data_IF_847369631083
#
_entry.id   IF_847369631083
#
_cell.length_a   1.000
_cell.length_b   1.000
_cell.length_c   1.000
_cell.angle_alpha   90.00
_cell.angle_beta   90.00
_cell.angle_gamma   90.00
#
_symmetry.space_group_name_H-M   'P 1'
#
loop_
_entity.id
_entity.type
_entity.pdbx_description
1 polymer ?
#
# COMPACT_ATOMS: atom_id res chain seq x y z
N UNK A 1 -31.79 -55.55 -13.55
CA UNK A 1 -31.04 -55.20 -13.68
C UNK A 1 -31.03 -53.44 -13.86
N UNK A 2 -30.40 -52.88 -12.84
CA UNK A 2 -30.85 -51.78 -12.22
C UNK A 2 -29.72 -50.87 -12.93
N UNK A 3 -29.72 -49.83 -13.87
CA UNK A 3 -28.48 -48.83 -14.16
C UNK A 3 -28.00 -47.77 -13.47
N UNK A 4 -27.22 -47.80 -12.64
CA UNK A 4 -26.43 -47.15 -11.94
C UNK A 4 -25.89 -45.78 -12.48
N UNK A 5 -26.60 -44.74 -12.91
CA UNK A 5 -25.97 -43.30 -13.78
C UNK A 5 -25.63 -42.35 -12.72
N UNK A 6 -24.02 -42.37 -12.58
CA UNK A 6 -23.31 -41.65 -11.76
C UNK A 6 -23.20 -40.26 -12.51
N UNK A 7 -23.83 -39.84 -11.53
CA UNK A 7 -23.79 -38.07 -12.08
C UNK A 7 -22.26 -37.67 -11.02
N UNK A 8 -21.41 -37.32 -11.85
CA UNK A 8 -20.39 -36.93 -11.75
C UNK A 8 -19.81 -35.08 -11.71
N UNK A 9 -20.90 -34.79 -10.92
CA UNK A 9 -20.77 -33.28 -10.52
C UNK A 9 -19.00 -32.68 -10.35
N UNK A 10 -18.85 -32.46 -11.61
CA UNK A 10 -17.50 -31.44 -11.71
C UNK A 10 -17.44 -29.69 -11.11
N UNK A 11 -16.74 -29.77 -9.80
CA UNK A 11 -16.99 -28.98 -9.08
C UNK A 11 -15.75 -27.96 -10.17
N UNK A 12 -16.42 -27.10 -10.76
CA UNK A 12 -15.34 -25.71 -11.15
C UNK A 12 -14.35 -25.09 -10.02
N UNK A 13 -13.93 -25.36 -9.97
CA UNK A 13 -13.01 -24.36 -8.35
C UNK A 13 -12.43 -23.08 -10.05
N UNK A 14 -13.08 -22.25 -10.25
CA UNK A 14 -12.67 -20.76 -10.75
C UNK A 14 -11.72 -20.47 -9.83
N UNK A 15 -11.25 -20.20 -9.95
CA UNK A 15 -9.30 -19.68 -8.90
C UNK A 15 -9.32 -18.36 -9.41
N UNK A 16 -10.37 -17.68 -8.83
CA UNK A 16 -10.31 -15.91 -9.61
C UNK A 16 -9.06 -15.29 -9.16
N UNK A 17 -8.36 -14.99 -10.03
CA UNK A 17 -7.02 -14.20 -9.10
C UNK A 17 -8.26 -12.81 -8.80
N UNK A 18 -7.96 -12.81 -7.88
CA UNK A 18 -8.43 -11.45 -6.94
C UNK A 18 -7.16 -10.50 -7.06
N UNK A 19 -7.12 -9.66 -7.42
CA UNK A 19 -6.11 -8.23 -7.86
C UNK A 19 -6.37 -7.40 -6.19
N UNK A 20 -5.50 -8.31 -5.17
CA UNK A 20 -5.45 -7.16 -3.80
C UNK A 20 -4.77 -5.55 -4.11
N UNK A 21 -5.67 -4.75 -3.97
CA UNK A 21 -4.69 -3.31 -3.55
C UNK A 21 -3.73 -3.72 -2.47
N UNK A 22 -2.54 -3.23 -2.19
CA UNK A 22 -2.01 -2.69 -1.73
C UNK A 22 -1.45 -1.30 -1.19
N UNK A 23 -0.88 -1.05 0.26
CA UNK A 23 -0.48 -0.29 0.64
C UNK A 23 0.95 0.10 0.69
N UNK A 24 2.00 0.60 -0.15
CA UNK A 24 3.39 1.12 0.39
C UNK A 24 3.85 1.62 1.06
N UNK A 25 4.00 1.80 2.41
CA UNK A 25 4.55 2.43 3.54
C UNK A 25 6.00 2.21 4.06
N UNK A 26 6.64 3.78 3.81
CA UNK A 26 7.60 3.69 4.52
C UNK A 26 8.21 4.15 6.05
N UNK A 27 8.33 3.60 6.67
CA UNK A 27 8.43 4.06 8.32
C UNK A 27 10.07 4.53 8.70
N UNK A 28 10.02 5.68 9.45
CA UNK A 28 11.67 6.22 10.08
C UNK A 28 11.36 6.41 11.41
N UNK A 29 11.63 5.73 12.35
CA UNK A 29 11.89 6.24 13.84
C UNK A 29 13.39 5.70 14.34
N UNK A 30 13.37 7.58 15.32
CA UNK A 30 14.68 7.64 15.84
C UNK A 30 13.72 7.92 17.41
N UNK A 31 14.97 7.16 18.27
CA UNK A 31 14.62 7.00 19.67
C UNK A 31 15.86 7.24 20.15
N UNK A 32 16.25 8.53 21.50
CA UNK A 32 17.11 8.47 22.68
C UNK A 32 16.89 7.57 24.13
N UNK A 33 17.31 7.05 24.38
CA UNK A 33 17.56 6.12 25.66
C UNK A 33 16.69 6.68 26.95
N UNK A 34 16.10 7.99 27.01
CA UNK A 34 15.75 8.21 27.73
C UNK A 34 13.69 8.12 27.51
N UNK A 35 13.23 7.72 26.04
CA UNK A 35 12.26 7.51 25.25
C UNK A 35 11.69 6.25 26.23
N UNK A 36 12.47 5.38 26.51
CA UNK A 36 11.94 3.99 27.04
C UNK A 36 11.62 4.28 28.40
N UNK A 37 11.89 5.21 29.15
CA UNK A 37 11.54 5.26 30.79
C UNK A 37 10.26 6.53 30.74
N UNK A 38 9.92 7.19 30.15
CA UNK A 38 8.86 8.33 29.84
C UNK A 38 7.82 7.66 29.40
N UNK A 39 6.49 7.33 30.10
CA UNK A 39 5.37 6.76 28.97
C UNK A 39 3.89 7.65 29.26
N UNK A 40 3.97 8.28 30.11
CA UNK A 40 2.97 9.56 31.00
C UNK A 40 2.45 10.55 29.96
N UNK A 41 2.07 10.82 29.12
CA UNK A 41 1.34 11.82 27.86
C UNK A 41 0.42 12.25 27.79
N UNK A 42 0.48 13.83 27.19
CA UNK A 42 -0.87 14.10 26.68
C UNK A 42 -0.21 14.45 25.71
N UNK A 43 -1.48 14.13 24.36
CA UNK A 43 -1.74 14.14 23.01
C UNK A 43 -1.74 15.38 22.41
N UNK A 44 -0.86 16.56 21.36
CA UNK A 44 -1.13 17.47 21.00
C UNK A 44 -0.80 17.74 19.38
N UNK A 45 -2.02 18.69 18.91
CA UNK A 45 -1.58 18.64 17.54
C UNK A 45 -0.03 19.32 17.42
N UNK A 46 0.55 18.51 16.00
CA UNK A 46 1.76 18.46 16.14
C UNK A 46 1.72 19.69 14.69
N UNK A 47 0.81 20.26 13.80
CA UNK A 47 0.88 20.56 12.82
C UNK A 47 0.65 22.52 12.95
N UNK A 48 1.22 23.54 12.27
CA UNK A 48 1.33 24.70 12.78
C UNK A 48 0.27 25.30 13.46
N UNK A 49 -1.18 24.80 12.47
CA UNK A 49 -2.60 25.49 12.39
C UNK A 49 -3.41 24.28 13.21
N UNK A 50 -2.93 23.38 13.53
CA UNK A 50 -3.85 22.37 13.94
C UNK A 50 -4.47 22.99 15.96
N UNK A 51 -5.46 22.45 15.81
CA UNK A 51 -6.49 22.53 17.00
C UNK A 51 -6.96 21.08 17.60
N UNK A 52 -6.83 20.79 18.62
CA UNK A 52 -7.53 19.94 20.06
C UNK A 52 -9.15 19.99 19.60
N UNK A 53 -9.80 21.34 19.36
CA UNK A 53 -10.68 20.65 18.70
C UNK A 53 -11.09 20.62 17.07
N UNK A 54 -10.54 20.02 16.38
CA UNK A 54 -10.49 19.62 15.02
C UNK A 54 -10.97 18.37 15.24
N UNK A 55 -12.67 18.19 14.14
CA UNK A 55 -12.58 17.01 14.21
C UNK A 55 -11.63 16.11 13.17
N UNK A 56 -11.53 16.39 12.47
CA UNK A 56 -9.94 15.44 11.95
C UNK A 56 -8.99 15.09 13.25
N UNK A 57 -8.18 15.91 13.92
CA UNK A 57 -7.34 15.51 15.07
C UNK A 57 -7.94 14.50 16.34
N UNK A 58 -9.21 14.97 16.08
CA UNK A 58 -9.95 13.97 17.27
C UNK A 58 -9.90 12.79 16.81
N UNK A 59 -10.54 12.60 15.54
CA UNK A 59 -10.59 11.06 15.24
C UNK A 59 -9.10 10.41 14.74
N UNK A 60 -7.79 11.06 14.30
CA UNK A 60 -6.86 10.71 14.53
C UNK A 60 -6.12 10.35 15.52
N UNK A 61 -6.23 11.36 16.29
CA UNK A 61 -5.87 11.27 18.03
C UNK A 61 -6.60 9.82 18.45
N UNK A 62 -7.81 9.69 18.68
CA UNK A 62 -8.33 8.12 19.02
C UNK A 62 -7.75 7.05 18.62
N UNK A 63 -7.26 6.96 17.19
CA UNK A 63 -6.11 5.61 16.58
C UNK A 63 -5.00 5.89 17.21
N UNK A 64 -4.07 7.22 17.05
CA UNK A 64 -2.91 7.18 17.83
C UNK A 64 -3.08 7.08 19.36
N UNK A 65 -3.90 7.04 19.93
CA UNK A 65 -3.80 6.87 21.33
C UNK A 65 -3.87 5.66 21.63
N UNK A 66 -4.69 4.13 20.91
CA UNK A 66 -4.79 3.33 20.98
C UNK A 66 -3.43 2.55 20.66
N UNK A 67 -2.91 2.64 19.55
CA UNK A 67 -1.37 2.38 18.96
C UNK A 67 -0.42 2.68 20.44
N UNK A 68 -0.34 4.07 21.30
CA UNK A 68 0.64 4.08 22.04
C UNK A 68 -0.07 3.32 22.99
N UNK A 69 -1.20 3.05 23.56
CA UNK A 69 -1.93 2.11 24.94
C UNK A 69 -0.84 0.90 24.47
N UNK A 70 -1.21 0.13 23.20
CA UNK A 70 -0.41 -0.63 22.78
C UNK A 70 1.20 -0.45 22.71
N UNK A 71 2.01 0.21 22.68
CA UNK A 71 2.77 0.23 23.14
C UNK A 71 3.57 0.44 24.75
N UNK A 72 3.07 0.54 25.67
CA UNK A 72 2.82 0.79 27.34
C UNK A 72 2.71 2.15 27.51
N UNK A 73 2.34 3.51 26.95
CA UNK A 73 2.22 4.30 26.74
C UNK A 73 1.03 5.09 27.70
N UNK A 74 1.14 5.60 28.46
CA UNK A 74 -0.34 5.91 29.53
C UNK A 74 -0.85 7.35 29.19
N UNK A 75 -2.15 7.65 29.14
CA UNK A 75 -2.81 8.98 28.75
C UNK A 75 -2.80 9.87 30.09
N UNK A 76 -1.87 10.76 30.58
CA UNK A 76 -2.13 11.58 31.51
C UNK A 76 -3.42 12.51 31.18
N UNK A 77 -4.31 13.07 32.65
CA UNK A 77 -5.11 13.87 33.04
C UNK A 77 -4.78 15.46 32.63
N UNK A 78 -3.54 15.33 33.09
CA UNK A 78 -2.85 17.04 32.50
C UNK A 78 -1.78 16.80 31.73
N UNK A 79 -1.26 18.31 31.57
CA UNK A 79 -0.17 18.36 31.02
C UNK A 79 1.24 18.49 32.19
N UNK A 80 0.10 18.85 33.14
CA UNK A 80 1.66 18.76 34.91
C UNK A 80 1.97 17.27 35.29
N UNK A 81 1.01 16.06 35.10
CA UNK A 81 0.64 14.93 35.25
C UNK A 81 1.76 14.12 34.16
N UNK A 82 1.81 14.82 33.18
CA UNK A 82 2.72 14.07 32.15
C UNK A 82 3.80 14.27 31.58
N UNK A 83 4.73 12.84 31.66
CA UNK A 83 6.40 13.05 31.31
C UNK A 83 6.50 13.77 30.11
N UNK A 84 5.81 13.47 29.37
CA UNK A 84 6.35 13.82 27.75
C UNK A 84 5.01 14.27 27.13
N UNK A 85 4.98 15.41 26.39
CA UNK A 85 4.19 15.70 24.94
C UNK A 85 4.49 14.74 23.92
N UNK A 86 3.45 14.62 23.29
CA UNK A 86 3.34 13.83 21.89
C UNK A 86 2.82 14.29 20.63
N UNK A 87 3.17 14.96 20.08
CA UNK A 87 3.10 15.93 19.14
C UNK A 87 2.66 14.65 17.31
N UNK A 88 1.04 14.69 17.50
CA UNK A 88 0.70 14.40 16.35
C UNK A 88 0.29 15.25 15.19
N UNK A 89 1.24 15.07 13.50
CA UNK A 89 1.32 15.51 12.40
C UNK A 89 0.89 14.83 11.92
N UNK A 90 0.24 15.54 10.55
CA UNK A 90 -0.17 14.49 9.48
C UNK A 90 -0.62 15.54 8.28
N UNK A 91 -0.57 15.06 7.06
CA UNK A 91 -1.03 15.45 5.60
C UNK A 91 -0.64 14.73 4.18
N UNK A 92 -1.30 15.46 3.21
CA UNK A 92 -1.15 15.49 2.28
C UNK A 92 -0.31 16.14 1.29
N UNK A 93 0.66 15.90 0.64
CA UNK A 93 1.70 16.75 -0.15
C UNK A 93 0.48 17.46 -1.38
N UNK A 94 1.16 18.16 -1.86
CA UNK A 94 0.66 19.15 -3.34
C UNK A 94 0.75 17.85 -4.34
N UNK A 95 -0.44 17.22 -5.23
CA UNK A 95 -0.47 16.45 -6.12
C UNK A 95 1.38 16.83 -7.14
N UNK A 96 1.89 15.69 -7.52
CA UNK A 96 2.80 15.09 -8.15
C UNK A 96 2.50 14.91 -9.33
N UNK A 97 2.58 15.11 -10.36
CA UNK A 97 2.31 14.30 -12.23
C UNK A 97 3.52 13.43 -12.47
N UNK A 98 3.53 12.60 -12.86
CA UNK A 98 4.08 11.58 -13.37
C UNK A 98 3.61 11.20 -14.69
N UNK A 99 4.71 11.46 -15.95
CA UNK A 99 4.23 11.55 -17.43
C UNK A 99 5.07 9.86 -17.20
N UNK A 100 4.27 8.71 -17.73
CA UNK A 100 5.24 7.51 -18.54
C UNK A 100 5.27 7.19 -19.93
N UNK A 101 5.64 6.31 -20.30
CA UNK A 101 5.51 5.57 -21.59
C UNK A 101 5.36 4.19 -21.57
N UNK A 102 4.00 3.38 -21.85
CA UNK A 102 3.50 2.62 -22.04
C UNK A 102 4.11 2.09 -24.08
N UNK A 103 4.56 0.74 -24.28
CA UNK A 103 4.63 -0.12 -25.04
C UNK A 103 3.65 -0.83 -25.10
N UNK A 104 2.18 -0.33 -26.19
CA UNK A 104 1.35 -1.36 -25.87
C UNK A 104 1.51 -2.03 -27.70
N UNK A 105 1.25 -3.70 -27.27
CA UNK A 105 1.34 -4.23 -28.77
C UNK A 105 0.46 -4.14 -29.63
N UNK A 106 0.74 -4.32 -31.13
CA UNK A 106 -0.31 -3.95 -32.08
C UNK A 106 -0.05 -5.38 -32.51
N UNK A 107 -2.09 -5.71 -32.35
CA UNK A 107 -1.83 -7.20 -33.19
C UNK A 107 -2.23 -7.11 -34.42
N UNK A 108 -2.14 -7.39 -35.08
CA UNK A 108 -2.41 -8.34 -36.97
C UNK A 108 -2.26 -9.42 -37.43
N UNK A 109 -2.51 -9.44 -38.46
CA UNK A 109 -1.64 -10.59 -39.87
C UNK A 109 -0.17 -10.87 -39.80
N UNK A 110 0.06 -11.92 -39.22
CA UNK A 110 1.99 -12.18 -39.42
C UNK A 110 2.13 -13.56 -40.46
N UNK A 111 0.78 -13.75 -41.08
CA UNK A 111 1.15 -14.84 -41.99
C UNK A 111 0.08 -15.87 -42.07
N UNK A 112 -0.25 -16.42 -43.28
CA UNK A 112 -1.07 -17.43 -43.52
C UNK A 112 -0.54 -19.04 -43.40
N UNK A 113 -1.00 -19.72 -42.31
CA UNK A 113 -0.32 -21.42 -42.27
C UNK A 113 -1.37 -21.92 -43.16
N UNK A 114 -0.35 -22.84 -44.61
CA UNK A 114 -1.02 -23.67 -45.57
C UNK A 114 -0.88 -25.54 -44.80
N UNK A 115 -2.34 -25.61 -44.88
CA UNK A 115 -2.41 -27.53 -44.35
C UNK A 115 -2.55 -27.72 -45.94
N UNK A 116 -2.07 -29.06 -46.02
CA UNK A 116 -2.79 -29.81 -47.25
C UNK A 116 -2.29 -30.89 -47.58
N UNK A 117 -2.85 -31.52 -47.78
CA UNK A 117 -2.20 -33.22 -48.25
C UNK A 117 -1.72 -33.29 -49.64
N UNK A 118 -0.23 -33.80 -50.05
CA UNK A 118 0.10 -33.57 -51.60
C UNK A 118 0.03 -35.60 -51.89
N UNK A 119 -0.96 -35.31 -52.64
CA UNK A 119 -0.52 -36.86 -53.50
C UNK A 119 0.32 -36.62 -54.81
N UNK A 120 0.89 -38.14 -54.54
CA UNK A 120 2.05 -38.24 -55.57
C UNK A 120 0.94 -39.66 -56.46
N UNK A 121 1.08 -39.56 -58.05
CA UNK A 121 0.83 -40.48 -58.84
C UNK A 121 2.16 -40.53 -59.76
N UNK A 122 2.43 -41.80 -59.62
CA UNK A 122 3.39 -42.37 -61.06
C UNK A 122 2.81 -42.93 -61.63
N UNK A 123 3.09 -42.75 -62.93
CA UNK A 123 2.78 -42.91 -64.74
C UNK A 123 3.81 -42.65 -65.16
N UNK A 124 4.07 -43.74 -66.41
CA UNK A 124 4.62 -44.03 -67.24
C UNK A 124 6.46 -43.56 -66.23
N UNK A 125 7.12 -44.18 -65.61
CA UNK A 125 8.44 -44.04 -64.56
C UNK A 125 8.49 -42.11 -64.63
N UNK A 126 7.73 -41.64 -64.31
CA UNK A 126 7.93 -40.16 -63.75
C UNK A 126 6.95 -40.00 -62.43
N UNK A 127 7.40 -39.49 -61.85
CA UNK A 127 6.64 -39.18 -60.36
C UNK A 127 5.42 -37.42 -60.65
N UNK A 128 4.64 -37.63 -60.35
CA UNK A 128 3.75 -36.16 -60.04
C UNK A 128 3.12 -35.92 -59.08
N UNK A 129 3.47 -34.94 -58.41
CA UNK A 129 3.00 -34.65 -57.05
C UNK A 129 1.95 -32.93 -57.14
N UNK A 130 0.71 -33.32 -56.65
CA UNK A 130 -0.46 -32.53 -56.76
C UNK A 130 -0.78 -32.00 -55.02
N UNK A 131 -0.88 -31.15 -54.82
CA UNK A 131 -1.59 -30.56 -53.70
C UNK A 131 -3.40 -30.67 -53.48
N UNK A 132 -3.62 -31.62 -53.04
CA UNK A 132 -4.77 -31.43 -52.45
C UNK A 132 -5.70 -30.79 -51.03
N UNK A 133 -6.75 -29.89 -51.25
CA UNK A 133 -7.27 -29.44 -50.21
C UNK A 133 -6.44 -28.55 -49.21
N UNK A 134 -5.72 -27.56 -50.11
CA UNK A 134 -5.18 -26.19 -49.11
C UNK A 134 -6.13 -25.24 -48.23
N UNK A 135 -5.94 -25.59 -47.09
CA UNK A 135 -6.49 -24.81 -46.40
C UNK A 135 -5.61 -23.72 -45.52
N UNK A 136 -6.35 -22.65 -45.89
CA UNK A 136 -5.71 -21.38 -45.67
C UNK A 136 -6.44 -20.83 -44.30
N UNK A 137 -5.08 -20.97 -42.74
CA UNK A 137 -5.57 -20.60 -41.80
C UNK A 137 -5.01 -19.23 -41.74
N UNK A 138 -5.54 -17.97 -40.90
CA UNK A 138 -4.48 -16.62 -40.98
C UNK A 138 -4.26 -17.00 -39.60
N UNK A 139 -2.92 -16.21 -39.39
CA UNK A 139 -2.05 -16.33 -38.51
C UNK A 139 -2.10 -14.47 -37.71
N UNK A 140 -2.43 -14.65 -36.39
CA UNK A 140 -2.66 -13.64 -35.81
C UNK A 140 -1.39 -13.66 -35.10
N UNK A 141 -0.73 -12.05 -34.59
CA UNK A 141 0.75 -11.99 -33.65
C UNK A 141 0.57 -10.77 -33.32
N UNK A 142 1.87 -10.28 -33.11
CA UNK A 142 2.20 -9.50 -32.74
C UNK A 142 3.23 -8.97 -33.52
N UNK A 143 2.95 -7.58 -34.41
CA UNK A 143 2.93 -7.00 -35.76
C UNK A 143 3.87 -5.76 -35.56
N UNK A 144 3.90 -4.99 -34.37
CA UNK A 144 4.46 -4.05 -34.29
C UNK A 144 4.30 -3.36 -32.85
N UNK A 145 5.00 -2.39 -32.45
CA UNK A 145 4.05 -1.45 -30.86
C UNK A 145 4.48 -0.14 -31.11
N UNK A 146 3.03 0.61 -30.06
CA UNK A 146 2.42 1.82 -30.30
C UNK A 146 3.62 2.43 -29.16
N UNK A 147 3.99 3.42 -28.87
CA UNK A 147 3.59 4.20 -27.43
C UNK A 147 2.60 4.54 -27.40
N UNK A 148 2.34 4.46 -26.07
CA UNK A 148 1.24 5.31 -25.17
C UNK A 148 2.18 6.05 -23.99
N UNK A 149 1.44 7.68 -24.57
CA UNK A 149 2.03 8.11 -22.80
C UNK A 149 1.07 8.66 -22.06
N UNK A 150 1.19 7.92 -20.65
CA UNK A 150 0.19 8.11 -20.06
C UNK A 150 0.41 9.10 -18.20
N UNK A 151 -0.28 9.87 -17.90
CA UNK A 151 -0.16 10.34 -17.38
C UNK A 151 -0.99 9.73 -15.80
N UNK A 152 0.08 10.21 -15.02
CA UNK A 152 -0.31 9.30 -13.08
C UNK A 152 -0.42 10.83 -12.13
N UNK A 153 -1.16 10.96 -11.96
CA UNK A 153 -1.28 11.60 -10.30
C UNK A 153 -0.56 11.14 -8.86
N UNK A 154 0.11 10.70 -8.54
CA UNK A 154 0.43 10.93 -7.13
C UNK A 154 0.74 12.10 -6.09
N UNK A 155 -0.02 11.47 -4.64
CA UNK A 155 0.17 12.06 -3.38
C UNK A 155 1.06 11.21 -2.42
N UNK A 156 1.91 12.15 -1.58
CA UNK A 156 2.81 11.91 -0.68
C UNK A 156 1.62 12.17 0.37
N UNK A 157 1.34 10.84 1.30
CA UNK A 157 0.60 11.10 2.92
C UNK A 157 1.49 10.51 3.72
N UNK A 158 1.49 11.31 4.56
CA UNK A 158 2.35 11.55 5.62
C UNK A 158 1.71 11.41 7.14
N UNK A 159 2.80 10.68 7.95
CA UNK A 159 1.91 11.12 9.60
C UNK A 159 3.45 10.75 10.63
N UNK A 160 3.64 11.75 11.60
CA UNK A 160 4.66 12.02 12.64
C UNK A 160 4.22 12.19 13.87
N UNK A 161 4.82 10.82 14.68
CA UNK A 161 4.68 10.92 16.16
C UNK A 161 5.80 11.42 16.47
N UNK A 162 6.16 12.47 17.41
CA UNK A 162 7.08 13.35 17.89
C UNK A 162 6.60 13.14 19.25
N UNK A 163 7.51 12.57 20.51
CA UNK A 163 7.59 12.79 22.02
C UNK A 163 8.78 13.68 22.05
N UNK A 164 8.09 14.76 23.12
CA UNK A 164 8.76 15.67 23.95
C UNK A 164 8.80 16.02 24.99
N UNK A 165 10.14 16.05 25.46
CA UNK A 165 10.49 15.79 27.17
C UNK A 165 9.41 17.29 27.66
N UNK A 166 8.82 17.21 28.79
CA UNK A 166 8.18 18.21 29.29
C UNK A 166 8.90 18.49 30.46
N UNK A 167 10.19 18.10 31.32
CA UNK A 167 10.48 18.13 31.81
C UNK A 167 11.43 19.52 31.93
N UNK A 168 11.67 20.19 31.28
CA UNK A 168 12.31 21.72 30.69
C UNK A 168 11.35 22.60 30.70
N UNK A 169 10.40 21.88 30.07
CA UNK A 169 8.80 23.26 29.75
C UNK A 169 8.80 23.21 30.72
N UNK A 170 8.39 22.49 32.21
CA UNK A 170 7.93 22.32 33.52
C UNK A 170 8.74 23.43 34.12
N UNK A 171 9.74 23.59 34.11
CA UNK A 171 10.53 24.38 34.57
C UNK A 171 10.88 25.93 33.90
N UNK A 172 10.89 26.57 32.67
CA UNK A 172 11.29 27.18 31.81
C UNK A 172 10.22 28.40 31.02
N UNK A 173 8.54 27.66 30.74
CA UNK A 173 7.62 27.61 30.36
C UNK A 173 7.94 27.65 29.04
N UNK A 174 8.27 27.45 28.29
CA UNK A 174 8.53 27.42 26.82
C UNK A 174 9.09 26.13 26.36
N UNK A 175 8.08 25.74 25.05
CA UNK A 175 8.30 25.08 24.58
C UNK A 175 9.16 25.19 23.34
N UNK A 176 10.02 25.81 23.04
CA UNK A 176 10.90 25.87 21.98
C UNK A 176 12.65 25.31 22.45
N UNK A 177 12.70 25.64 23.86
CA UNK A 177 13.78 24.62 24.68
C UNK A 177 13.44 23.13 24.86
N UNK A 178 11.91 22.60 24.87
CA UNK A 178 11.97 21.01 24.69
C UNK A 178 12.73 20.05 23.85
N UNK A 179 13.13 19.25 24.25
CA UNK A 179 14.08 18.38 23.90
C UNK A 179 12.53 17.30 22.69
N UNK A 180 13.18 16.70 22.27
CA UNK A 180 12.75 15.53 21.21
C UNK A 180 13.29 14.94 21.94
N UNK A 181 12.42 13.56 21.96
CA UNK A 181 13.01 12.54 22.74
C UNK A 181 13.08 11.00 21.93
N UNK A 182 12.12 11.18 20.89
CA UNK A 182 11.99 10.56 19.62
C UNK A 182 10.70 10.88 18.73
N UNK A 183 11.16 10.33 17.68
CA UNK A 183 10.09 10.88 16.15
C UNK A 183 10.02 9.32 15.88
N UNK A 184 8.51 9.27 15.31
CA UNK A 184 8.81 8.21 14.66
C UNK A 184 7.46 8.69 13.52
N UNK A 185 8.20 9.00 12.32
CA UNK A 185 7.20 9.10 10.59
C UNK A 185 7.00 7.71 10.13
N UNK A 186 5.51 8.08 9.46
CA UNK A 186 5.12 7.30 8.49
C UNK A 186 4.73 7.89 7.35
N UNK A 187 5.31 7.18 5.84
CA UNK A 187 4.47 8.34 4.55
C UNK A 187 4.11 6.93 3.58
N UNK A 188 3.24 7.15 3.01
CA UNK A 188 2.84 6.30 1.38
C UNK A 188 2.48 7.31 0.77
N UNK A 189 3.26 6.82 -0.90
CA UNK A 189 2.88 7.01 -2.09
C UNK A 189 1.41 6.55 -2.64
N UNK A 190 1.00 7.17 -3.33
CA UNK A 190 -0.46 6.55 -4.15
C UNK A 190 -1.26 7.37 -4.95
N UNK A 191 -2.47 7.32 -5.75
CA UNK A 191 -2.91 7.82 -6.62
C UNK A 191 -4.55 8.81 -5.81
N UNK A 192 -4.49 7.88 -4.48
CA UNK A 192 -5.80 8.35 -3.68
C UNK A 192 -4.84 9.76 -2.89
N UNK A 193 -6.21 10.71 -2.69
CA UNK A 193 -5.44 12.18 -1.62
C UNK A 193 -6.66 11.69 -0.29
N UNK A 194 -7.25 10.44 -0.31
CA UNK A 194 -7.54 10.33 1.30
C UNK A 194 -7.22 9.90 2.46
N UNK A 195 -6.85 10.95 3.32
CA UNK A 195 -5.83 10.39 4.44
C UNK A 195 -6.79 9.72 5.08
N UNK A 196 -8.01 10.22 5.33
CA UNK A 196 -8.91 9.48 6.24
C UNK A 196 -8.45 7.77 6.09
N UNK A 197 -8.60 7.17 4.71
CA UNK A 197 -8.04 5.79 4.58
C UNK A 197 -6.90 5.59 4.66
N UNK A 198 -6.14 6.03 4.53
CA UNK A 198 -4.23 5.72 4.64
C UNK A 198 -4.19 6.05 5.94
N UNK A 199 -4.72 7.07 7.39
CA UNK A 199 -3.83 7.37 8.30
C UNK A 199 -3.91 5.86 9.18
N UNK A 200 -5.08 4.68 9.13
CA UNK A 200 -4.74 3.74 10.15
C UNK A 200 -3.66 3.31 9.32
N UNK A 201 -3.79 2.99 7.89
CA UNK A 201 -2.46 1.94 7.38
C UNK A 201 -0.99 2.56 7.54
N UNK A 202 -0.62 3.71 8.22
CA UNK A 202 0.38 4.67 8.51
C UNK A 202 0.75 4.31 9.91
N UNK A 203 -0.35 4.14 10.76
CA UNK A 203 -0.47 3.51 11.93
C UNK A 203 -0.21 2.28 12.33
N UNK A 204 -0.89 1.72 11.68
CA UNK A 204 -0.04 -0.21 11.73
C UNK A 204 0.81 -0.25 11.20
N UNK A 205 1.34 0.26 10.18
CA UNK A 205 2.47 0.12 10.02
C UNK A 205 4.23 0.61 10.82
N UNK A 206 3.99 1.93 11.10
CA UNK A 206 4.37 2.33 12.25
C UNK A 206 4.44 2.07 14.23
N UNK A 207 3.16 1.20 14.24
CA UNK A 207 2.94 0.55 15.55
C UNK A 207 4.15 0.40 16.15
N UNK A 208 5.06 -0.61 15.94
CA UNK A 208 5.57 -1.47 16.32
C UNK A 208 7.49 -1.09 16.70
N UNK A 209 7.16 0.54 16.13
CA UNK A 209 8.39 1.55 15.73
C UNK A 209 8.21 2.28 16.83
N UNK A 210 7.00 2.70 17.19
CA UNK A 210 6.62 4.16 18.15
C UNK A 210 7.98 3.80 19.44
N UNK A 211 8.89 5.04 19.34
CA UNK A 211 9.24 5.43 20.86
C UNK A 211 10.76 4.30 20.60
N UNK A 212 11.30 3.70 18.94
CA UNK A 212 12.28 2.88 18.81
C UNK A 212 13.19 3.18 18.16
N UNK A 213 14.32 2.65 17.56
CA UNK A 213 15.17 3.09 16.79
C UNK A 213 14.88 2.27 15.39
N UNK A 214 14.57 2.60 14.27
CA UNK A 214 14.86 1.57 12.96
C UNK A 214 15.66 2.01 13.10
N UNK A 215 17.11 2.50 12.53
CA UNK A 215 18.92 2.39 11.95
C UNK A 215 18.54 2.86 10.75
N UNK A 216 17.19 3.12 10.10
CA UNK A 216 17.03 2.87 8.72
C UNK A 216 15.78 2.89 8.56
N UNK A 217 15.44 3.67 7.62
CA UNK A 217 13.75 3.43 6.72
C UNK A 217 13.81 2.40 6.23
N UNK A 218 12.19 1.78 6.74
CA UNK A 218 12.01 0.56 6.83
C UNK A 218 10.12 0.33 5.45
N UNK A 219 10.60 -0.45 5.09
CA UNK A 219 9.38 -0.75 4.01
C UNK A 219 8.46 -1.71 4.26
N UNK A 220 7.28 -1.38 4.23
CA UNK A 220 5.90 -2.19 4.90
C UNK A 220 5.47 -2.65 3.20
N UNK A 221 4.58 -3.56 2.45
CA UNK A 221 3.65 -3.71 1.71
C UNK A 221 2.72 -4.23 2.45
N UNK A 222 1.31 -3.26 2.89
CA UNK A 222 0.32 -4.03 3.36
C UNK A 222 -0.75 -4.58 2.50
N UNK A 223 -1.60 -5.00 2.37
CA UNK A 223 -2.28 -5.77 1.42
C UNK A 223 -4.01 -4.98 2.28
N UNK A 224 -4.35 -4.39 1.26
CA UNK A 224 -5.83 -4.32 1.47
C UNK A 224 -6.94 -5.56 1.55
N UNK A 225 -6.78 -5.89 2.80
CA UNK A 225 -7.40 -7.38 3.14
C UNK A 225 -8.24 -7.44 4.44
N UNK A 226 -9.17 -8.42 4.57
CA UNK A 226 -10.34 -8.87 6.00
C UNK A 226 -8.93 -8.95 7.09
N UNK A 227 -7.69 -9.00 7.06
CA UNK A 227 -6.91 -8.74 8.40
C UNK A 227 -6.35 -7.39 8.57
N UNK A 228 -6.24 -6.72 7.61
CA UNK A 228 -5.89 -5.19 7.48
C UNK A 228 -7.74 -4.29 8.48
N UNK A 229 -8.80 -4.86 7.45
CA UNK A 229 -9.54 -4.14 8.24
C UNK A 229 -9.95 -4.28 9.36
N UNK A 230 -9.78 -6.06 10.00
CA UNK A 230 -9.56 -6.44 11.60
C UNK A 230 -8.63 -5.02 12.09
N UNK A 231 -7.35 -5.01 11.94
CA UNK A 231 -6.66 -4.72 12.68
C UNK A 231 -7.01 -2.68 12.84
N UNK A 232 -7.47 -2.24 11.41
CA UNK A 232 -8.20 -0.76 11.57
C UNK A 232 -9.68 -0.78 12.43
N UNK A 233 -10.79 -2.32 12.40
CA UNK A 233 -11.59 -2.12 13.68
C UNK A 233 -10.82 -2.20 15.49
N UNK A 234 -10.06 -3.31 15.55
CA UNK A 234 -9.07 -2.83 16.74
C UNK A 234 -8.95 -1.92 17.48
N UNK A 235 -8.10 -0.71 16.09
CA UNK A 235 -7.61 0.48 16.62
C UNK A 235 -9.13 1.85 16.83
N UNK A 236 -10.43 1.12 16.26
CA UNK A 236 -11.60 2.08 16.05
C UNK A 236 -12.16 1.85 17.71
N UNK A 237 -11.93 0.46 18.40
CA UNK A 237 -12.75 0.21 19.79
C UNK A 237 -12.01 0.03 20.68
#
# INVERSE_FOLDING_TARGET
>A
MKSLFSLLLGVFFVTGCTSYRSFDVKVDSISTLRAKEKKSYVLLPGNKEGKISDLQFQEFAAFTEKALDARGFRKASSIDEAQIAILLSYGISEPQIYNYACSEPIYGHIGNSFTGSCTTIHLFGKSFTYAENTQHTPSYGVVGSTTRLNTQVIFSKHMGITGVDLEQFKKTGTLEEAQEIWSTKAQSLGASNDLREIFPVLLIASQKHIADNTQKMVSYSIRDDAKLEKKIHELKN
#
